data_IF_631619264887
#
_entry.id   IF_631619264887
#
_cell.length_a   1.000
_cell.length_b   1.000
_cell.length_c   1.000
_cell.angle_alpha   90.00
_cell.angle_beta   90.00
_cell.angle_gamma   90.00
#
_symmetry.space_group_name_H-M   'P 1'
#
loop_
_entity.id
_entity.type
_entity.pdbx_description
1 polymer ?
#
# COMPACT_ATOMS: atom_id res chain seq x y z
N UNK A 1 6.57 75.62 -37.19
CA UNK A 1 7.66 75.14 -37.27
C UNK A 1 8.27 74.22 -36.41
N UNK A 2 9.43 73.40 -36.67
CA UNK A 2 9.91 72.91 -35.39
C UNK A 2 9.21 72.21 -34.67
N UNK A 3 9.17 70.39 -34.69
CA UNK A 3 9.71 69.35 -34.11
C UNK A 3 10.61 69.08 -32.90
N UNK A 4 9.89 68.03 -32.75
CA UNK A 4 11.02 66.86 -31.54
C UNK A 4 10.96 67.59 -29.40
N UNK A 5 11.25 66.37 -29.18
CA UNK A 5 10.72 64.54 -29.05
C UNK A 5 10.37 64.48 -27.52
N UNK A 6 10.52 63.13 -27.30
CA UNK A 6 10.81 62.79 -25.78
C UNK A 6 9.45 62.33 -24.36
N UNK A 7 9.01 61.69 -24.29
CA UNK A 7 9.55 59.77 -24.18
C UNK A 7 8.36 59.40 -23.32
N UNK A 8 8.08 57.82 -23.67
CA UNK A 8 7.71 56.74 -22.86
C UNK A 8 6.82 57.04 -21.69
N UNK A 9 5.57 56.44 -21.17
CA UNK A 9 5.85 55.07 -20.61
C UNK A 9 4.79 54.13 -20.61
N UNK A 10 4.55 53.15 -21.90
CA UNK A 10 2.88 52.11 -21.65
C UNK A 10 3.06 50.96 -20.54
N UNK A 11 2.27 51.02 -19.73
CA UNK A 11 2.56 49.77 -18.56
C UNK A 11 1.67 48.56 -19.24
N UNK A 12 2.80 48.29 -19.54
CA UNK A 12 2.16 46.76 -20.50
C UNK A 12 1.93 45.53 -18.94
N UNK A 13 0.60 45.23 -19.15
CA UNK A 13 0.13 44.21 -17.45
C UNK A 13 0.89 43.21 -18.54
N UNK A 14 1.68 42.61 -18.01
CA UNK A 14 2.87 41.16 -17.89
C UNK A 14 1.65 40.49 -17.07
N UNK A 15 1.03 39.74 -18.39
CA UNK A 15 -0.09 38.21 -18.21
C UNK A 15 0.70 37.40 -17.68
N UNK A 16 0.72 37.33 -16.71
CA UNK A 16 1.31 36.03 -15.62
C UNK A 16 0.57 34.83 -15.96
N UNK A 17 1.61 33.85 -17.07
CA UNK A 17 1.68 32.51 -17.76
C UNK A 17 1.68 31.48 -16.28
N UNK A 18 0.12 31.15 -15.88
CA UNK A 18 0.33 29.91 -15.36
C UNK A 18 1.39 28.73 -15.87
N UNK A 19 2.39 28.39 -15.14
CA UNK A 19 3.11 27.44 -15.93
C UNK A 19 2.01 26.37 -15.09
N UNK A 20 1.31 25.16 -15.70
CA UNK A 20 1.09 24.47 -15.10
C UNK A 20 1.95 23.13 -14.66
N UNK A 21 1.31 23.24 -13.12
CA UNK A 21 1.88 22.24 -12.71
C UNK A 21 1.95 20.79 -13.00
N UNK A 22 3.23 20.62 -13.66
CA UNK A 22 3.52 19.20 -14.35
C UNK A 22 2.77 18.00 -13.42
N UNK A 23 1.60 18.00 -13.65
CA UNK A 23 0.84 16.85 -13.17
C UNK A 23 2.38 15.37 -12.90
N UNK A 24 2.41 14.64 -12.30
CA UNK A 24 3.51 13.84 -12.00
C UNK A 24 2.71 12.59 -12.51
N UNK A 25 3.19 12.40 -14.08
CA UNK A 25 2.74 10.80 -14.78
C UNK A 25 3.05 9.76 -13.48
N UNK A 26 2.08 9.55 -12.91
CA UNK A 26 2.18 8.30 -12.19
C UNK A 26 2.40 6.95 -13.24
N UNK A 27 3.78 7.02 -13.30
CA UNK A 27 3.98 5.09 -14.17
C UNK A 27 3.57 3.98 -13.43
N UNK A 28 3.01 2.76 -14.54
CA UNK A 28 2.43 2.12 -13.65
C UNK A 28 3.52 1.11 -13.76
N UNK A 29 3.33 1.00 -12.11
CA UNK A 29 4.63 -0.09 -11.62
C UNK A 29 4.24 -1.80 -11.94
N UNK A 30 5.05 -2.15 -12.69
CA UNK A 30 4.86 -3.77 -12.88
C UNK A 30 4.72 -4.55 -12.12
N UNK A 31 3.93 -6.03 -11.86
CA UNK A 31 3.65 -6.64 -11.04
C UNK A 31 5.17 -7.27 -10.57
N UNK A 32 6.13 -7.32 -11.73
CA UNK A 32 7.86 -8.26 -11.35
C UNK A 32 8.47 -7.28 -10.28
N UNK A 33 8.35 -6.25 -10.44
CA UNK A 33 9.09 -4.92 -9.90
C UNK A 33 8.83 -5.14 -8.62
N UNK A 34 7.54 -5.34 -7.66
CA UNK A 34 6.97 -5.36 -6.79
C UNK A 34 7.49 -7.07 -5.70
N UNK A 35 7.73 -7.71 -6.61
CA UNK A 35 7.98 -9.03 -5.71
C UNK A 35 8.95 -9.11 -4.55
N UNK A 36 8.73 -9.59 -3.86
CA UNK A 36 10.20 -9.87 -2.87
C UNK A 36 9.18 -9.60 -1.49
N UNK A 37 10.37 -9.58 -0.35
CA UNK A 37 9.53 -9.46 1.05
C UNK A 37 9.88 -7.84 1.35
N UNK A 38 9.01 -7.01 2.15
CA UNK A 38 8.24 -5.94 2.46
C UNK A 38 8.29 -6.07 3.97
N UNK A 39 8.41 -4.89 4.58
CA UNK A 39 8.55 -4.62 6.29
C UNK A 39 8.44 -3.14 6.36
N UNK A 40 8.00 -2.96 7.91
CA UNK A 40 8.20 -1.87 8.20
C UNK A 40 9.81 -1.19 8.57
N UNK A 41 10.31 -2.24 8.69
CA UNK A 41 11.82 -1.86 8.93
C UNK A 41 12.27 -3.29 8.17
N UNK A 42 13.55 -3.15 7.78
CA UNK A 42 14.79 -4.56 7.50
C UNK A 42 14.47 -5.38 8.93
N UNK A 43 14.43 -4.76 9.83
CA UNK A 43 15.31 -5.39 11.40
C UNK A 43 13.41 -6.24 11.80
N UNK A 44 12.43 -5.81 11.37
CA UNK A 44 11.35 -5.59 12.02
C UNK A 44 11.06 -7.27 12.14
N UNK A 45 10.31 -7.94 12.75
CA UNK A 45 9.96 -9.46 12.61
C UNK A 45 8.69 -9.52 11.82
N UNK A 46 7.43 -8.82 11.99
CA UNK A 46 6.37 -9.05 10.84
C UNK A 46 6.89 -8.69 9.41
N UNK A 47 6.44 -9.43 8.45
CA UNK A 47 6.80 -9.28 6.50
C UNK A 47 5.59 -9.88 6.48
N UNK A 48 5.79 -9.61 4.91
CA UNK A 48 5.11 -9.39 3.74
C UNK A 48 5.80 -9.92 2.77
N UNK A 49 5.76 -10.92 2.05
CA UNK A 49 6.38 -11.48 0.93
C UNK A 49 5.41 -11.61 -0.47
N UNK A 50 4.96 -10.74 -1.34
CA UNK A 50 4.63 -10.51 -2.25
C UNK A 50 4.73 -11.46 -3.51
N UNK A 51 4.58 -12.40 -4.16
CA UNK A 51 4.72 -13.12 -5.38
C UNK A 51 4.32 -12.66 -6.19
N UNK A 52 4.63 -12.56 -7.33
CA UNK A 52 3.97 -11.54 -9.10
C UNK A 52 3.65 -13.14 -9.03
N UNK A 53 4.38 -14.28 -9.33
CA UNK A 53 3.87 -15.44 -10.26
C UNK A 53 2.41 -15.56 -9.84
N UNK A 54 2.01 -15.81 -8.92
CA UNK A 54 0.74 -16.42 -8.33
C UNK A 54 0.14 -15.15 -7.82
N UNK A 55 0.40 -14.02 -7.57
CA UNK A 55 -0.25 -12.46 -7.57
C UNK A 55 -1.54 -12.80 -6.33
N UNK A 56 0.22 -12.91 -5.35
CA UNK A 56 -0.68 -13.73 -3.75
C UNK A 56 0.67 -12.62 -2.88
N UNK A 57 -0.13 -12.50 -1.90
CA UNK A 57 0.52 -11.91 -0.34
C UNK A 57 0.60 -12.76 0.57
N UNK A 58 2.10 -13.57 1.29
CA UNK A 58 2.20 -13.95 2.58
C UNK A 58 2.35 -13.48 3.45
N UNK A 59 1.29 -13.13 4.73
CA UNK A 59 1.82 -12.27 5.66
C UNK A 59 2.20 -13.54 7.09
N UNK A 60 3.49 -12.70 7.20
CA UNK A 60 3.91 -13.20 8.69
C UNK A 60 3.98 -12.33 9.90
N UNK A 61 3.09 -12.21 10.59
CA UNK A 61 3.00 -10.75 11.64
C UNK A 61 3.33 -12.18 12.74
N UNK A 62 4.27 -12.06 13.63
CA UNK A 62 5.10 -12.77 14.62
C UNK A 62 4.34 -12.67 15.97
N UNK A 63 3.49 -13.92 16.47
CA UNK A 63 2.68 -13.65 17.93
C UNK A 63 1.36 -13.65 17.55
N UNK A 64 0.77 -13.14 16.35
CA UNK A 64 -0.52 -12.82 15.97
C UNK A 64 -1.25 -13.98 15.02
N UNK A 65 -0.26 -13.72 13.62
CA UNK A 65 -0.97 -14.66 12.74
C UNK A 65 0.01 -14.91 11.32
N UNK A 66 -0.49 -15.46 10.74
CA UNK A 66 -0.08 -15.93 9.15
C UNK A 66 -1.14 -16.51 8.28
N UNK A 67 -0.88 -15.36 7.41
CA UNK A 67 -1.88 -15.47 6.35
C UNK A 67 -1.73 -15.61 5.03
N UNK A 68 -2.54 -15.99 3.81
CA UNK A 68 -2.07 -15.89 2.64
C UNK A 68 -3.36 -15.11 1.99
N UNK A 69 -2.91 -13.81 1.17
CA UNK A 69 -3.89 -13.04 0.63
C UNK A 69 -3.61 -12.86 -0.78
N UNK A 70 -5.13 -13.28 -1.79
CA UNK A 70 -4.99 -12.87 -3.26
C UNK A 70 -5.00 -11.23 -3.50
N UNK A 71 -4.48 -10.71 -3.87
CA UNK A 71 -3.82 -9.41 -5.01
C UNK A 71 -4.26 -9.10 -6.16
N UNK A 72 -5.64 -8.30 -5.82
CA UNK A 72 -7.05 -7.66 -6.68
C UNK A 72 -6.39 -6.17 -7.53
N UNK A 73 -5.96 -6.19 -8.23
CA UNK A 73 -5.73 -4.47 -8.63
C UNK A 73 -7.21 -3.71 -9.13
N UNK A 74 -7.16 -2.90 -8.34
CA UNK A 74 -8.13 -1.88 -8.39
C UNK A 74 -8.02 -0.77 -8.95
N UNK A 75 -6.68 -0.47 -9.59
CA UNK A 75 -6.41 1.30 -9.96
C UNK A 75 -4.90 1.08 -10.23
N UNK A 76 -4.54 2.02 -10.71
CA UNK A 76 -2.80 2.21 -10.89
C UNK A 76 -2.26 2.24 -9.40
N UNK A 77 -1.54 1.19 -9.68
CA UNK A 77 -0.25 1.09 -8.90
C UNK A 77 -1.07 0.23 -6.85
N UNK A 78 -2.55 -0.15 -7.14
CA UNK A 78 -3.22 -0.17 -6.15
C UNK A 78 -3.69 -1.90 -6.42
N UNK A 79 -4.00 -2.08 -4.86
CA UNK A 79 -4.35 -3.77 -4.72
C UNK A 79 -4.81 -3.70 -3.90
N UNK A 80 -5.68 -4.61 -3.53
CA UNK A 80 -6.96 -4.94 -3.08
C UNK A 80 -6.73 -6.07 -2.21
N UNK A 81 -6.46 -6.67 -0.77
CA UNK A 81 -6.21 -7.82 -0.23
C UNK A 81 -6.90 -8.42 0.01
N UNK A 82 -7.69 -9.81 -0.37
CA UNK A 82 -8.33 -10.61 -0.11
C UNK A 82 -7.86 -12.01 0.90
N UNK A 83 -8.31 -11.86 1.77
CA UNK A 83 -7.96 -13.79 2.50
C UNK A 83 -8.10 -14.61 2.41
N UNK A 84 -7.20 -15.87 1.36
CA UNK A 84 -7.27 -17.18 1.28
C UNK A 84 -7.38 -18.24 2.46
N UNK A 85 -6.39 -17.98 3.34
CA UNK A 85 -6.30 -19.18 3.93
C UNK A 85 -4.98 -18.68 5.39
N UNK A 86 -5.04 -19.58 6.49
CA UNK A 86 -4.26 -19.51 7.34
C UNK A 86 -3.15 -20.57 7.57
N UNK A 87 -1.70 -20.38 7.05
CA UNK A 87 -0.62 -21.42 6.62
C UNK A 87 -0.97 -22.28 8.12
N UNK A 88 -0.24 -23.21 8.09
CA UNK A 88 -0.46 -24.47 9.52
C UNK A 88 0.22 -24.29 10.32
N UNK A 89 0.65 -23.21 10.80
CA UNK A 89 2.11 -22.99 11.16
C UNK A 89 2.10 -22.04 12.64
N UNK A 90 1.22 -21.20 12.77
CA UNK A 90 1.44 -20.21 13.66
C UNK A 90 -0.14 -20.26 14.91
N UNK A 91 0.14 -19.74 16.04
CA UNK A 91 -1.29 -19.89 17.05
C UNK A 91 -2.15 -18.91 16.45
N UNK A 92 -3.12 -19.07 16.34
CA UNK A 92 -4.29 -18.47 15.93
C UNK A 92 -4.84 -17.67 16.80
N UNK A 93 -5.17 -16.40 16.73
CA UNK A 93 -6.29 -15.96 17.78
C UNK A 93 -7.61 -16.57 18.10
N UNK A 94 -7.99 -16.87 19.56
CA UNK A 94 -9.41 -17.80 19.60
C UNK A 94 -10.09 -17.32 18.89
N UNK A 95 -10.26 -16.07 18.33
CA UNK A 95 -11.91 -15.74 17.53
C UNK A 95 -11.34 -15.51 16.03
N UNK A 96 -10.49 -16.27 15.26
CA UNK A 96 -10.03 -16.64 14.27
C UNK A 96 -9.69 -18.26 14.02
N UNK A 97 -9.99 -19.06 15.12
CA UNK A 97 -9.88 -20.61 14.71
C UNK A 97 -10.64 -21.06 14.33
N UNK A 98 -12.22 -20.10 13.74
CA UNK A 98 -13.18 -20.94 12.91
C UNK A 98 -12.59 -20.04 11.81
N UNK A 99 -12.11 -19.95 10.75
CA UNK A 99 -11.43 -19.17 9.57
C UNK A 99 -13.14 -19.07 8.57
N UNK A 100 -13.76 -20.35 8.50
CA UNK A 100 -14.91 -20.12 7.61
C UNK A 100 -16.19 -18.97 8.34
N UNK A 101 -15.78 -18.40 9.46
CA UNK A 101 -16.22 -17.39 9.67
C UNK A 101 -15.96 -16.09 8.69
N UNK A 102 -14.58 -16.23 8.45
CA UNK A 102 -14.36 -14.92 7.84
C UNK A 102 -14.90 -14.67 6.55
N UNK A 103 -15.35 -13.52 5.77
CA UNK A 103 -15.19 -13.26 4.38
C UNK A 103 -14.29 -13.24 3.80
N UNK A 104 -14.30 -13.80 2.56
CA UNK A 104 -13.19 -13.72 1.77
C UNK A 104 -13.57 -13.01 0.69
N UNK A 105 -14.64 -12.29 0.50
CA UNK A 105 -15.16 -11.62 -0.47
C UNK A 105 -15.02 -9.56 -0.01
N UNK A 106 -14.56 -10.10 1.21
CA UNK A 106 -14.29 -8.61 1.96
C UNK A 106 -12.64 -8.46 2.15
N UNK A 107 -12.37 -6.96 1.55
CA UNK A 107 -10.95 -6.96 1.34
C UNK A 107 -10.57 -6.54 2.84
N UNK A 108 -8.96 -7.75 3.50
CA UNK A 108 -8.53 -7.42 4.65
C UNK A 108 -7.52 -5.79 4.62
N UNK A 109 -7.62 -5.24 3.17
CA UNK A 109 -6.93 -4.49 3.48
C UNK A 109 -6.39 -4.24 2.04
N UNK A 110 -5.61 -2.71 1.67
CA UNK A 110 -4.93 -2.83 0.16
C UNK A 110 -3.27 -2.14 0.25
N UNK A 111 -3.16 -2.47 -1.29
CA UNK A 111 -1.74 -1.87 -1.07
C UNK A 111 -1.46 -0.63 -2.01
N UNK A 112 -1.13 0.19 -1.99
CA UNK A 112 -0.22 1.48 -2.70
C UNK A 112 0.79 1.43 -2.87
N UNK A 113 1.40 0.87 -4.05
CA UNK A 113 2.82 1.22 -4.46
C UNK A 113 2.99 2.38 -4.67
N UNK A 114 4.07 3.25 -3.85
CA UNK A 114 4.45 4.58 -4.36
C UNK A 114 5.63 4.52 -5.39
N UNK A 115 6.27 3.58 -5.46
CA UNK A 115 7.37 2.97 -6.31
C UNK A 115 7.70 1.69 -5.98
N UNK A 116 8.91 0.76 -6.99
CA UNK A 116 9.53 -0.10 -7.18
C UNK A 116 10.04 -0.41 -5.18
N UNK A 117 9.88 0.58 -4.36
CA UNK A 117 11.03 0.20 -3.29
C UNK A 117 9.92 0.52 -1.98
N UNK A 118 9.14 1.19 -2.06
CA UNK A 118 7.83 1.87 -1.43
C UNK A 118 6.41 1.24 -1.32
N UNK A 119 5.92 0.75 -0.42
CA UNK A 119 4.26 0.73 -0.54
C UNK A 119 3.98 0.88 0.78
N UNK A 120 2.45 1.97 0.93
CA UNK A 120 1.90 2.28 1.51
C UNK A 120 0.70 1.18 1.86
N UNK A 121 0.57 0.37 3.05
CA UNK A 121 -0.06 -0.55 3.47
C UNK A 121 -1.62 -0.26 4.22
N UNK A 122 -2.27 0.05 4.03
CA UNK A 122 -3.80 0.13 4.66
C UNK A 122 -4.18 -0.93 5.35
N UNK A 123 -4.65 -1.07 6.58
CA UNK A 123 -5.24 -2.28 6.93
C UNK A 123 -6.73 -2.02 7.61
N UNK A 124 -7.24 -3.23 7.49
CA UNK A 124 -8.96 -2.95 7.69
C UNK A 124 -9.11 -3.88 8.79
N UNK A 125 -8.27 -5.39 8.73
CA UNK A 125 -8.58 -6.44 9.63
C UNK A 125 -9.62 -7.22 8.74
N UNK A 126 -10.08 -8.11 9.56
CA UNK A 126 -10.98 -9.49 8.93
C UNK A 126 -12.38 -9.43 8.56
N UNK A 127 -12.87 -9.53 8.29
CA UNK A 127 -14.72 -9.06 8.03
C UNK A 127 -15.35 -10.62 8.94
N UNK A 128 -15.47 -10.38 9.92
CA UNK A 128 -16.00 -11.38 10.50
C UNK A 128 -17.89 -11.83 9.74
N UNK A 129 -18.28 -12.85 9.45
CA UNK A 129 -19.19 -12.96 8.94
C UNK A 129 -20.34 -12.96 10.02
N UNK A 130 -20.43 -13.39 10.95
CA UNK A 130 -21.40 -13.32 11.77
C UNK A 130 -21.59 -12.15 12.68
N UNK A 131 -20.93 -11.58 12.86
CA UNK A 131 -21.17 -10.27 13.82
C UNK A 131 -21.48 -8.81 12.34
N UNK A 132 -20.80 -9.04 11.08
CA UNK A 132 -20.77 -8.07 10.37
C UNK A 132 -20.03 -7.31 10.86
N UNK A 133 -18.95 -7.54 11.28
CA UNK A 133 -17.54 -6.41 11.74
C UNK A 133 -16.45 -6.90 11.52
N UNK A 134 -15.47 -5.83 10.92
CA UNK A 134 -14.16 -6.41 11.08
C UNK A 134 -13.25 -6.39 12.45
N UNK A 135 -12.42 -7.99 12.43
CA UNK A 135 -12.00 -7.58 13.91
C UNK A 135 -10.47 -7.74 13.63
N UNK A 136 -9.31 -7.87 13.98
CA UNK A 136 -8.00 -7.69 14.30
C UNK A 136 -7.88 -6.02 13.33
N UNK A 137 -8.36 -5.31 13.89
CA UNK A 137 -8.44 -4.49 12.80
C UNK A 137 -7.25 -3.30 13.13
N UNK A 138 -6.22 -3.72 14.46
CA UNK A 138 -4.79 -2.91 14.42
C UNK A 138 -3.87 -3.48 13.16
N UNK A 139 -3.25 -2.24 12.91
CA UNK A 139 -2.31 -2.61 11.50
C UNK A 139 -1.20 -3.43 12.23
N UNK A 140 -1.39 -4.62 11.55
CA UNK A 140 -0.04 -6.14 11.47
C UNK A 140 1.73 -4.89 11.77
N UNK A 141 1.55 -4.00 11.12
CA UNK A 141 2.89 -2.67 10.98
C UNK A 141 3.11 -1.51 11.48
N UNK A 142 2.34 -0.88 12.01
CA UNK A 142 1.75 0.10 12.60
C UNK A 142 0.64 -0.17 13.75
N UNK A 143 0.79 -0.36 15.01
CA UNK A 143 0.04 -0.27 16.25
C UNK A 143 -0.71 0.66 16.44
N UNK A 144 -0.13 2.55 15.68
CA UNK A 144 -0.30 3.62 15.93
C UNK A 144 -1.91 4.07 14.78
N UNK A 145 -1.69 3.63 13.68
CA UNK A 145 -2.00 4.18 12.57
C UNK A 145 -2.83 2.55 12.05
N UNK A 146 -3.66 3.27 10.96
CA UNK A 146 -4.26 2.72 9.87
C UNK A 146 -3.41 1.99 8.66
N UNK A 147 -2.70 2.96 8.61
CA UNK A 147 -1.80 2.63 7.42
C UNK A 147 -0.65 2.40 7.93
N UNK A 148 0.28 1.91 7.01
CA UNK A 148 2.13 1.76 7.31
C UNK A 148 2.47 1.62 5.96
N UNK A 149 3.93 2.41 6.57
CA UNK A 149 4.80 2.36 5.38
C UNK A 149 5.92 1.01 5.16
N UNK A 150 5.71 0.42 4.14
CA UNK A 150 6.45 -0.99 4.06
C UNK A 150 7.72 -0.27 3.27
N UNK A 151 8.52 -0.50 3.17
CA UNK A 151 9.90 -0.29 2.02
C UNK A 151 10.64 -2.08 1.97
N UNK A 152 10.72 -2.10 0.77
CA UNK A 152 11.63 -3.16 0.07
C UNK A 152 12.77 -4.16 1.05
N UNK A 153 12.88 -5.61 1.22
CA UNK A 153 13.96 -5.81 1.93
C UNK A 153 14.60 -7.15 1.54
N UNK A 154 15.85 -6.65 1.96
CA UNK A 154 16.78 -7.94 1.01
C UNK A 154 16.14 -9.53 1.22
N UNK A 155 16.09 -10.79 0.22
CA UNK A 155 15.49 -11.48 0.68
C UNK A 155 16.22 -12.19 1.71
N UNK A 156 17.59 -12.01 2.02
CA UNK A 156 18.69 -13.01 2.99
C UNK A 156 17.92 -12.71 4.65
N UNK A 157 17.04 -14.06 4.99
CA UNK A 157 16.81 -14.37 5.97
C UNK A 157 17.76 -14.06 6.90
N UNK A 158 18.15 -13.15 7.62
CA UNK A 158 18.94 -12.95 8.76
C UNK A 158 18.07 -13.34 9.98
N UNK A 159 18.27 -14.51 10.18
CA UNK A 159 17.57 -15.39 11.12
C UNK A 159 18.98 -14.74 12.31
#
# INVERSE_FOLDING_TARGET
MSLFLFSCDGQQKEKQQSVPLAGRAISEISVKAIEGVWSSSCKARNRVYISSVITSAQFTVLERFSMNADLKKVGINKYELYFTDFPPIIPLPKEMKNWDNMDRKKPVGYFEFIDESRINLTWFGFYYKKTGKYIQIENPFNHKEKMAHLIKCPDTITL
#
